data_IF_227849945470
#
_entry.id   IF_227849945470
#
_cell.length_a   1.000
_cell.length_b   1.000
_cell.length_c   1.000
_cell.angle_alpha   90.00
_cell.angle_beta   90.00
_cell.angle_gamma   90.00
#
_symmetry.space_group_name_H-M   'P 1'
#
loop_
_entity.id
_entity.type
_entity.pdbx_description
1 polymer ?
#
# COMPACT_ATOMS: atom_id res chain seq x y z
N UNK A 1 37.14 32.76 11.30
CA UNK A 1 36.30 32.22 10.43
C UNK A 1 35.94 31.24 10.19
N UNK A 2 37.14 30.29 10.96
CA UNK A 2 37.13 28.43 10.67
C UNK A 2 36.29 27.51 11.74
N UNK A 3 35.62 28.07 12.91
CA UNK A 3 35.05 27.62 13.36
C UNK A 3 33.43 27.18 13.85
N UNK A 4 33.34 28.28 12.15
CA UNK A 4 31.76 28.05 11.88
C UNK A 4 31.00 26.99 11.18
N UNK A 5 32.24 26.78 10.49
CA UNK A 5 32.30 25.60 9.09
C UNK A 5 31.75 24.12 9.91
N UNK A 6 32.49 24.02 10.59
CA UNK A 6 32.43 22.91 11.81
C UNK A 6 30.83 22.66 11.76
N UNK A 7 30.23 23.15 12.73
CA UNK A 7 29.23 22.83 13.08
C UNK A 7 28.11 22.93 12.18
N UNK A 8 28.38 23.36 10.70
CA UNK A 8 27.28 23.19 9.95
C UNK A 8 27.73 21.40 9.43
N UNK A 9 28.61 20.90 9.27
CA UNK A 9 28.72 19.79 8.64
C UNK A 9 28.49 18.64 9.86
N UNK A 10 28.12 18.76 11.04
CA UNK A 10 27.51 17.69 12.22
C UNK A 10 25.85 17.89 11.97
N UNK A 11 25.54 18.73 11.80
CA UNK A 11 23.72 18.92 11.37
C UNK A 11 23.89 17.73 10.62
N UNK A 12 24.30 17.46 9.21
CA UNK A 12 23.75 16.89 7.77
C UNK A 12 24.39 15.38 8.25
N UNK A 13 25.05 14.96 9.11
CA UNK A 13 24.95 13.78 9.36
C UNK A 13 24.00 13.01 9.98
N UNK A 14 23.18 13.83 10.97
CA UNK A 14 22.35 13.44 11.71
C UNK A 14 20.66 12.81 11.28
N UNK A 15 20.71 13.64 10.00
CA UNK A 15 19.30 13.34 9.60
C UNK A 15 18.92 12.48 8.84
N UNK A 16 19.59 11.53 8.91
CA UNK A 16 19.17 10.03 7.87
C UNK A 16 18.64 8.84 8.85
N UNK A 17 18.78 9.36 10.11
CA UNK A 17 18.16 8.25 10.91
C UNK A 17 16.50 8.03 11.01
N UNK A 18 15.53 8.45 10.32
CA UNK A 18 14.14 8.34 10.74
C UNK A 18 14.06 6.66 10.65
N UNK A 19 13.93 5.93 11.54
CA UNK A 19 13.15 5.32 11.37
C UNK A 19 11.63 5.20 11.53
N UNK A 20 12.04 4.91 10.06
CA UNK A 20 10.44 4.49 8.78
C UNK A 20 9.63 3.69 10.12
N UNK A 21 8.79 3.44 11.00
CA UNK A 21 8.56 2.36 11.35
C UNK A 21 8.16 0.64 9.80
N UNK A 22 8.54 0.27 10.17
CA UNK A 22 8.69 -0.71 8.84
C UNK A 22 7.38 -1.39 9.51
N UNK A 23 6.64 -1.17 7.87
CA UNK A 23 5.30 -1.19 7.67
C UNK A 23 4.99 -2.73 7.94
N UNK A 24 4.55 -3.84 8.92
CA UNK A 24 4.78 -5.00 8.91
C UNK A 24 3.53 -5.44 8.36
N UNK A 25 3.54 -6.25 7.85
CA UNK A 25 2.73 -7.65 7.40
C UNK A 25 2.02 -7.62 8.37
N UNK A 26 0.22 -7.30 8.62
CA UNK A 26 -0.46 -7.81 9.65
C UNK A 26 -0.60 -9.74 9.55
N UNK A 27 -0.74 -10.23 8.75
CA UNK A 27 -1.73 -11.22 7.83
C UNK A 27 -0.54 -12.37 8.40
N UNK A 28 -0.49 -13.69 9.36
CA UNK A 28 0.33 -14.81 9.09
C UNK A 28 1.07 -15.17 8.07
N UNK A 29 0.10 -15.22 6.84
CA UNK A 29 0.84 -15.61 5.75
C UNK A 29 1.11 -14.59 5.01
N UNK A 30 2.15 -14.47 3.88
CA UNK A 30 2.16 -13.66 2.55
C UNK A 30 1.25 -13.32 2.02
N UNK A 31 0.89 -12.21 1.46
CA UNK A 31 -0.47 -11.62 1.10
C UNK A 31 0.34 -11.74 -0.79
N UNK A 32 0.20 -12.88 -1.37
CA UNK A 32 0.29 -12.89 -2.83
C UNK A 32 -0.75 -13.36 -3.58
N UNK A 33 -1.95 -12.37 -3.39
CA UNK A 33 -2.67 -12.07 -4.65
C UNK A 33 -3.14 -10.99 -4.92
N UNK A 34 -3.47 -10.29 -6.04
CA UNK A 34 -3.90 -8.46 -6.27
C UNK A 34 -5.58 -8.93 -5.71
N UNK A 35 -5.75 -7.73 -5.06
CA UNK A 35 -7.44 -7.19 -5.22
C UNK A 35 -8.21 -6.05 -6.07
N UNK A 36 -8.33 -6.54 -6.92
CA UNK A 36 -8.80 -5.45 -8.20
C UNK A 36 -10.60 -5.47 -8.06
N UNK A 37 -10.46 -3.43 -7.82
CA UNK A 37 -11.89 -3.04 -7.62
C UNK A 37 -11.75 -1.66 -8.63
N UNK A 38 -12.65 -2.46 -9.68
CA UNK A 38 -13.11 -1.26 -11.14
C UNK A 38 -14.74 -1.77 -11.37
N UNK A 39 -15.29 -0.62 -11.96
CA UNK A 39 -16.63 -0.50 -12.14
C UNK A 39 -17.14 -2.26 -12.98
N UNK A 40 -16.64 -2.01 -13.79
CA UNK A 40 -16.43 -3.17 -14.76
C UNK A 40 -15.69 -4.72 -14.09
N UNK A 41 -15.01 -4.53 -13.10
CA UNK A 41 -14.84 -5.94 -12.67
C UNK A 41 -13.92 -5.70 -11.15
N UNK A 42 -14.66 -7.05 -10.16
CA UNK A 42 -14.33 -6.77 -8.81
C UNK A 42 -13.97 -8.13 -8.56
N UNK A 43 -13.00 -8.33 -8.34
CA UNK A 43 -11.90 -9.61 -8.27
C UNK A 43 -10.69 -10.10 -7.08
N UNK A 44 -10.58 -11.04 -6.92
CA UNK A 44 -9.33 -11.57 -6.21
C UNK A 44 -8.57 -12.29 -7.22
N UNK A 45 -7.48 -11.96 -7.69
CA UNK A 45 -6.52 -12.85 -8.27
C UNK A 45 -5.06 -13.65 -7.79
N UNK A 46 -4.44 -14.45 -7.81
CA UNK A 46 -3.50 -15.05 -7.51
C UNK A 46 -2.32 -14.59 -8.44
N UNK A 47 -0.97 -14.62 -7.66
CA UNK A 47 0.06 -13.86 -8.12
C UNK A 47 0.20 -15.03 -9.42
N UNK A 48 -0.33 -16.06 -9.48
CA UNK A 48 0.04 -16.63 -11.18
C UNK A 48 -1.18 -16.29 -12.17
N UNK A 49 -1.91 -15.33 -11.72
CA UNK A 49 -3.11 -15.07 -13.10
C UNK A 49 -4.48 -15.36 -13.06
N UNK A 50 -4.46 -16.16 -11.81
CA UNK A 50 -5.60 -16.91 -12.07
C UNK A 50 -6.91 -16.44 -11.05
N UNK A 51 -8.24 -16.25 -11.82
CA UNK A 51 -9.36 -15.56 -10.62
C UNK A 51 -9.51 -16.36 -9.50
N UNK A 52 -9.56 -16.34 -8.92
CA UNK A 52 -9.45 -17.04 -6.87
C UNK A 52 -10.99 -16.80 -7.03
N UNK A 53 -11.36 -15.54 -6.87
CA UNK A 53 -12.84 -15.20 -6.95
C UNK A 53 -13.36 -13.94 -7.53
N UNK A 54 -14.76 -13.63 -7.93
CA UNK A 54 -15.09 -12.22 -8.85
C UNK A 54 -16.49 -12.55 -8.54
N UNK A 55 -16.73 -10.86 -8.71
CA UNK A 55 -17.57 -10.59 -8.41
C UNK A 55 -18.76 -10.71 -9.80
N UNK A 56 -20.18 -11.23 -9.63
CA UNK A 56 -20.33 -12.12 -11.38
C UNK A 56 -21.23 -10.72 -11.79
N UNK A 57 -20.87 -9.36 -11.40
CA UNK A 57 -21.95 -8.18 -11.75
C UNK A 57 -21.07 -7.00 -12.34
N UNK A 58 -20.70 -5.97 -12.90
CA UNK A 58 -20.45 -4.57 -13.44
C UNK A 58 -21.41 -3.68 -11.86
N UNK A 59 -20.40 -2.93 -11.38
CA UNK A 59 -20.68 -2.12 -10.48
C UNK A 59 -20.53 -0.69 -10.52
N UNK A 60 -20.97 0.36 -10.33
CA UNK A 60 -20.34 1.79 -10.92
C UNK A 60 -19.04 1.56 -9.84
N UNK A 61 -18.68 1.47 -8.73
CA UNK A 61 -18.11 2.19 -7.86
C UNK A 61 -17.39 1.07 -7.54
N UNK A 62 -17.37 -0.23 -7.61
CA UNK A 62 -16.47 -1.33 -7.45
C UNK A 62 -17.02 -1.94 -6.19
N UNK A 63 -17.83 -1.50 -5.19
CA UNK A 63 -18.06 -1.46 -3.58
C UNK A 63 -19.44 -0.97 -3.24
N UNK A 64 -19.30 -1.64 -1.91
CA UNK A 64 -20.48 -1.48 -1.71
C UNK A 64 -20.77 -0.30 -0.93
N UNK A 65 -21.41 0.81 -1.03
CA UNK A 65 -21.88 2.46 -0.56
C UNK A 65 -22.41 1.86 0.72
N UNK A 66 -22.16 2.82 2.07
CA UNK A 66 -22.65 3.04 3.14
C UNK A 66 -24.18 2.71 3.02
N UNK A 67 -24.82 3.28 1.86
CA UNK A 67 -26.06 3.38 1.47
C UNK A 67 -26.83 1.93 0.99
N UNK A 68 -25.73 1.26 0.65
CA UNK A 68 -26.08 -0.62 0.53
C UNK A 68 -26.38 -0.89 -1.31
N UNK A 69 -25.99 0.42 -1.56
CA UNK A 69 -25.86 0.72 -3.32
C UNK A 69 -24.48 -0.04 -3.70
N UNK A 70 -24.46 -0.99 -4.38
CA UNK A 70 -23.37 -1.63 -5.77
C UNK A 70 -22.92 -0.53 -7.00
#
# INVERSE_FOLDING_TARGET
MRAKITKILGCLLLGIGGTHAAAQQRSPQNIRHAYLVTGAQTAIISETDQILWRYPRNTRDGCVLESGNV
#
